data_IF_212912764098
#
_entry.id   IF_212912764098
#
_cell.length_a   1.000
_cell.length_b   1.000
_cell.length_c   1.000
_cell.angle_alpha   90.00
_cell.angle_beta   90.00
_cell.angle_gamma   90.00
#
_symmetry.space_group_name_H-M   'P 1'
#
loop_
_entity.id
_entity.type
_entity.pdbx_description
1 polymer ?
#
# COMPACT_ATOMS: atom_id res chain seq x y z
N UNK A 1 9.53 12.29 0.44
CA UNK A 1 10.52 13.38 -0.58
C UNK A 1 11.06 11.78 -1.53
N UNK A 2 10.61 12.42 -2.94
CA UNK A 2 11.33 11.53 -4.05
C UNK A 2 12.31 11.71 -4.09
N UNK A 3 13.76 10.54 -4.07
CA UNK A 3 15.12 11.19 -4.14
C UNK A 3 15.08 10.59 -5.62
N UNK A 4 15.92 11.63 -6.10
CA UNK A 4 16.20 11.54 -7.85
C UNK A 4 17.26 9.97 -7.75
N UNK A 5 16.62 9.18 -8.42
CA UNK A 5 17.78 8.29 -8.86
C UNK A 5 19.38 8.67 -8.95
N UNK A 6 20.12 7.78 -8.00
CA UNK A 6 21.40 8.31 -7.85
C UNK A 6 22.59 7.10 -8.85
N UNK A 7 23.07 7.43 -9.71
CA UNK A 7 24.53 6.54 -9.87
C UNK A 7 25.70 6.87 -9.48
N UNK A 8 26.21 6.16 -8.76
CA UNK A 8 27.37 5.93 -8.44
C UNK A 8 28.26 5.47 -9.05
N UNK A 9 29.53 5.99 -9.22
CA UNK A 9 30.57 5.36 -9.80
C UNK A 9 31.65 5.25 -8.70
N UNK A 10 32.57 4.04 -8.35
CA UNK A 10 33.86 4.04 -7.63
C UNK A 10 34.59 3.53 -9.11
N UNK A 11 35.78 4.78 -8.83
CA UNK A 11 37.21 4.59 -9.41
C UNK A 11 38.11 3.64 -8.82
N UNK A 12 38.81 2.62 -9.51
CA UNK A 12 40.19 1.43 -8.75
C UNK A 12 41.20 2.38 -9.09
N UNK A 13 41.93 2.02 -8.30
CA UNK A 13 43.57 2.31 -8.00
C UNK A 13 44.09 2.02 -9.39
N UNK A 14 44.83 2.74 -10.40
CA UNK A 14 45.47 1.89 -11.35
C UNK A 14 46.65 0.72 -10.49
N UNK A 15 47.03 1.11 -9.43
CA UNK A 15 48.02 0.11 -9.04
C UNK A 15 47.20 -1.26 -8.24
N UNK A 16 45.88 -1.56 -8.67
CA UNK A 16 45.40 -2.55 -8.08
C UNK A 16 45.01 -3.48 -8.95
N UNK A 17 45.15 -2.92 -10.32
CA UNK A 17 44.63 -4.00 -11.34
C UNK A 17 43.26 -4.24 -11.60
N UNK A 18 42.24 -3.47 -10.63
CA UNK A 18 40.91 -4.03 -10.51
C UNK A 18 40.06 -3.34 -11.97
N UNK A 19 38.79 -3.48 -11.95
CA UNK A 19 37.73 -2.25 -12.92
C UNK A 19 37.15 -1.86 -11.88
N UNK A 20 36.79 -0.55 -12.68
CA UNK A 20 35.92 0.73 -12.16
C UNK A 20 34.61 0.08 -11.76
N UNK A 21 33.75 0.34 -10.98
CA UNK A 21 32.55 -0.18 -11.01
C UNK A 21 31.69 1.49 -10.63
N UNK A 22 30.47 0.46 -10.84
CA UNK A 22 28.97 1.54 -10.96
C UNK A 22 27.52 0.65 -10.43
N UNK A 23 27.15 1.84 -9.64
CA UNK A 23 25.58 1.23 -9.34
C UNK A 23 24.40 2.17 -9.11
N UNK A 24 23.40 2.01 -9.67
CA UNK A 24 22.49 2.93 -9.37
C UNK A 24 21.03 2.63 -8.21
N UNK A 25 20.61 3.35 -7.90
CA UNK A 25 19.68 3.21 -6.42
C UNK A 25 18.68 4.83 -6.59
N UNK A 26 17.39 4.22 -6.16
CA UNK A 26 16.41 5.50 -5.57
C UNK A 26 16.54 5.56 -4.04
N UNK A 27 17.62 5.44 -3.33
CA UNK A 27 17.90 6.03 -1.95
C UNK A 27 18.98 7.05 -2.06
N UNK A 28 19.22 7.88 -0.81
CA UNK A 28 19.96 8.75 -0.93
C UNK A 28 21.60 8.05 -1.26
N UNK A 29 22.41 9.52 -0.97
CA UNK A 29 23.79 9.23 -1.45
C UNK A 29 24.99 8.06 -0.24
N UNK A 30 24.15 8.40 0.44
CA UNK A 30 25.04 7.45 2.12
C UNK A 30 24.50 5.98 1.38
N UNK A 31 23.46 5.90 1.59
CA UNK A 31 22.37 4.50 1.88
C UNK A 31 22.87 3.78 0.14
N UNK A 32 23.18 4.68 -0.46
CA UNK A 32 23.48 3.90 -2.04
C UNK A 32 25.26 3.65 -2.09
N UNK A 33 26.01 4.60 -1.21
CA UNK A 33 27.16 4.28 -1.28
C UNK A 33 28.00 3.31 -0.16
N UNK A 34 27.00 2.83 0.93
CA UNK A 34 26.73 2.37 1.72
C UNK A 34 26.40 0.33 0.80
N UNK A 35 24.97 0.34 0.24
CA UNK A 35 25.10 -0.30 -0.47
C UNK A 35 26.10 -1.19 -1.54
N UNK A 36 26.76 0.11 -2.40
CA UNK A 36 28.36 -0.13 -3.20
C UNK A 36 29.62 -0.61 -2.76
N UNK A 37 29.66 -0.45 -1.79
CA UNK A 37 31.14 -0.45 -0.50
C UNK A 37 30.58 -2.14 0.06
N UNK A 38 29.06 -2.50 0.11
CA UNK A 38 28.82 -4.18 0.66
C UNK A 38 29.37 -4.83 -0.46
N UNK A 39 28.41 -4.57 -1.70
CA UNK A 39 28.37 -5.72 -2.33
C UNK A 39 29.88 -5.82 -3.18
N UNK A 40 30.98 -4.82 -3.31
CA UNK A 40 32.20 -4.57 -3.72
C UNK A 40 32.73 -5.91 -2.92
N UNK A 41 32.46 -5.30 -1.33
CA UNK A 41 33.54 -6.49 -0.68
C UNK A 41 32.85 -8.03 -0.85
N UNK A 42 31.64 -8.00 -0.89
CA UNK A 42 30.98 -9.73 -1.14
C UNK A 42 31.61 -9.86 -2.55
N UNK A 43 31.73 -9.18 -3.52
CA UNK A 43 32.55 -9.48 -4.62
C UNK A 43 34.12 -10.01 -4.46
N UNK A 44 34.11 -9.77 -3.41
CA UNK A 44 35.62 -10.39 -2.92
C UNK A 44 36.71 -9.21 -2.82
N UNK A 45 36.52 -7.97 -3.63
CA UNK A 45 37.02 -7.11 -4.10
C UNK A 45 37.55 -6.24 -3.05
N UNK A 46 38.33 -5.61 -2.26
CA UNK A 46 39.01 -4.77 -1.05
C UNK A 46 38.66 -2.86 -1.42
N UNK A 47 38.17 -2.78 -0.50
CA UNK A 47 37.57 -1.34 -0.44
C UNK A 47 39.01 -0.05 -0.69
N UNK A 48 39.75 -0.31 0.03
CA UNK A 48 41.10 -0.13 0.00
C UNK A 48 41.48 0.21 -1.70
N UNK A 49 41.16 -0.73 -2.60
CA UNK A 49 41.91 -0.67 -3.71
C UNK A 49 40.71 0.76 -4.32
N UNK A 50 39.84 1.52 -4.20
CA UNK A 50 39.03 2.15 -5.49
C UNK A 50 38.94 3.33 -4.01
N UNK A 51 38.84 4.70 -4.92
CA UNK A 51 38.59 5.63 -4.31
C UNK A 51 37.16 5.47 -3.72
N UNK A 52 36.91 7.07 -3.41
CA UNK A 52 35.60 7.11 -2.52
C UNK A 52 34.37 7.15 -3.88
N UNK A 53 33.40 6.82 -3.60
CA UNK A 53 32.06 7.04 -4.60
C UNK A 53 31.76 8.54 -4.96
N UNK A 54 31.53 8.66 -6.26
CA UNK A 54 31.29 9.96 -6.83
C UNK A 54 29.74 9.76 -7.59
N UNK A 55 28.99 10.78 -7.07
CA UNK A 55 27.58 11.04 -8.41
C UNK A 55 28.24 11.16 -9.22
N UNK A 56 27.31 10.82 -10.40
CA UNK A 56 27.60 10.67 -11.91
C UNK A 56 26.35 11.18 -12.48
N UNK A 57 26.05 12.00 -13.32
CA UNK A 57 24.71 11.97 -14.32
C UNK A 57 23.63 10.92 -14.38
N UNK A 58 22.65 10.08 -14.47
CA UNK A 58 22.17 9.66 -14.34
C UNK A 58 22.01 8.75 -15.91
N UNK A 59 22.62 7.86 -16.36
CA UNK A 59 22.43 7.91 -17.88
C UNK A 59 21.10 7.24 -18.58
N UNK A 60 20.78 7.95 -19.35
CA UNK A 60 19.60 7.28 -20.35
C UNK A 60 19.77 5.96 -21.58
N UNK A 61 20.40 5.23 -20.78
CA UNK A 61 20.87 4.35 -21.78
C UNK A 61 19.56 2.87 -21.33
N UNK A 62 19.36 1.72 -22.69
CA UNK A 62 18.44 0.27 -22.20
C UNK A 62 20.08 -0.16 -21.78
N UNK A 63 20.55 -0.35 -21.80
CA UNK A 63 21.75 -1.27 -20.71
C UNK A 63 21.81 -1.27 -19.60
N UNK A 64 21.15 -0.60 -18.77
CA UNK A 64 21.62 -0.25 -17.09
C UNK A 64 21.69 -1.54 -16.24
N UNK A 65 22.28 -1.31 -15.51
CA UNK A 65 22.07 -2.55 -14.56
C UNK A 65 20.98 -2.51 -14.05
N UNK A 66 20.48 -3.89 -13.52
CA UNK A 66 19.48 -3.78 -12.27
C UNK A 66 19.42 -2.71 -11.28
N UNK A 67 18.47 -2.47 -10.81
CA UNK A 67 19.08 -1.43 -9.81
C UNK A 67 19.35 -2.04 -8.44
N UNK A 68 20.30 -1.12 -7.52
CA UNK A 68 20.99 -2.04 -6.15
C UNK A 68 21.87 -3.22 -7.29
N UNK A 69 22.21 -3.72 -8.04
CA UNK A 69 23.22 -4.56 -8.60
C UNK A 69 24.84 -3.56 -9.17
N UNK A 70 25.57 -3.99 -8.80
CA UNK A 70 27.31 -3.62 -9.40
C UNK A 70 27.57 -4.24 -10.76
N UNK A 71 28.13 -3.31 -11.84
CA UNK A 71 28.32 -3.24 -12.59
C UNK A 71 29.94 -3.04 -12.92
N UNK A 72 30.95 -4.06 -13.23
CA UNK A 72 31.96 -3.94 -13.23
C UNK A 72 32.55 -3.63 -15.00
N UNK A 73 32.04 -4.13 -15.64
CA UNK A 73 32.28 -3.97 -17.34
C UNK A 73 31.13 -2.56 -18.03
N UNK A 74 30.72 -1.90 -16.98
CA UNK A 74 29.71 -0.42 -17.51
C UNK A 74 30.85 0.66 -18.25
N UNK A 75 32.11 0.89 -17.58
CA UNK A 75 33.26 1.42 -18.05
C UNK A 75 33.88 0.79 -19.06
N UNK A 76 33.82 -0.29 -19.55
CA UNK A 76 34.04 -1.18 -20.61
C UNK A 76 33.35 -0.69 -22.07
N UNK A 77 32.12 -0.22 -22.00
CA UNK A 77 31.65 0.09 -22.79
C UNK A 77 31.44 2.01 -22.99
N UNK A 78 31.06 2.63 -21.94
CA UNK A 78 31.04 3.75 -21.76
C UNK A 78 32.54 4.49 -21.05
N UNK A 79 32.25 5.64 -21.68
CA UNK A 79 33.65 6.80 -20.75
C UNK A 79 33.11 7.79 -20.59
N UNK A 80 32.84 8.31 -19.08
CA UNK A 80 32.93 10.08 -19.10
C UNK A 80 33.12 10.86 -19.88
N UNK A 81 32.36 11.96 -20.24
CA UNK A 81 32.58 12.81 -20.86
C UNK A 81 33.58 14.40 -20.21
N UNK A 82 34.48 15.27 -21.29
CA UNK A 82 34.98 16.07 -20.48
C UNK A 82 34.09 16.75 -19.36
N UNK A 83 33.30 16.36 -19.09
CA UNK A 83 32.84 17.53 -17.61
C UNK A 83 32.95 16.36 -16.64
N UNK A 84 33.42 14.93 -16.90
CA UNK A 84 33.62 13.95 -16.07
C UNK A 84 32.12 13.60 -14.73
N UNK A 85 31.04 14.26 -15.79
CA UNK A 85 29.68 13.72 -15.32
C UNK A 85 28.61 13.19 -15.89
N UNK A 86 29.02 13.58 -17.28
CA UNK A 86 27.81 12.74 -18.14
C UNK A 86 28.69 11.50 -18.97
N UNK A 87 27.94 10.37 -18.66
CA UNK A 87 28.56 9.08 -19.45
C UNK A 87 28.52 8.83 -20.96
N UNK A 88 29.48 8.56 -21.77
CA UNK A 88 29.09 8.83 -23.35
C UNK A 88 29.49 7.38 -23.57
N UNK A 89 28.87 6.97 -24.84
CA UNK A 89 29.46 5.57 -25.55
C UNK A 89 30.27 4.98 -26.11
N UNK A 90 31.84 4.41 -25.62
CA UNK A 90 32.94 4.48 -26.65
C UNK A 90 33.08 4.41 -27.60
N UNK A 91 33.65 4.93 -28.48
CA UNK A 91 33.76 4.68 -30.29
C UNK A 91 33.79 3.24 -30.28
N UNK A 92 33.05 2.36 -30.71
CA UNK A 92 33.37 1.47 -31.46
C UNK A 92 33.17 0.06 -30.56
N UNK A 93 32.21 0.52 -29.27
CA UNK A 93 31.65 -0.33 -28.54
C UNK A 93 30.37 -0.78 -29.38
N UNK A 94 30.04 -1.72 -29.51
CA UNK A 94 28.74 -2.22 -30.16
C UNK A 94 27.64 -1.97 -29.05
N UNK A 95 26.26 -0.93 -29.58
CA UNK A 95 25.13 -1.72 -28.29
C UNK A 95 24.51 -2.53 -28.89
N UNK A 96 24.22 -3.71 -28.03
CA UNK A 96 22.80 -4.70 -28.24
C UNK A 96 21.61 -3.72 -28.68
N UNK A 97 21.57 -3.17 -30.09
CA UNK A 97 20.32 -3.34 -30.87
C UNK A 97 20.92 -2.51 -32.20
N UNK A 98 19.96 -3.05 -33.35
CA UNK A 98 19.96 -2.72 -34.73
C UNK A 98 18.89 -1.45 -34.68
N UNK A 99 19.93 -0.60 -35.76
CA UNK A 99 19.46 0.94 -36.11
C UNK A 99 20.30 2.13 -35.98
N UNK A 100 21.22 2.23 -36.35
CA UNK A 100 22.21 3.31 -36.58
C UNK A 100 21.44 4.11 -38.04
N UNK A 101 20.53 5.30 -38.03
CA UNK A 101 20.99 6.04 -39.24
C UNK A 101 20.83 7.78 -39.22
N UNK A 102 22.23 8.38 -38.99
CA UNK A 102 22.60 9.66 -39.16
C UNK A 102 20.83 10.31 -40.45
N UNK A 103 20.75 11.35 -40.28
CA UNK A 103 21.36 12.41 -40.92
C UNK A 103 20.23 13.33 -40.29
N UNK A 104 21.51 14.72 -40.33
CA UNK A 104 21.58 15.97 -40.36
C UNK A 104 20.86 16.62 -41.01
N UNK A 105 19.62 17.98 -40.80
CA UNK A 105 19.81 19.00 -40.97
C UNK A 105 18.68 20.28 -40.77
N UNK A 106 19.19 21.20 -40.08
CA UNK A 106 18.54 22.60 -40.29
C UNK A 106 17.53 22.94 -39.93
N UNK A 107 17.22 23.16 -38.38
CA UNK A 107 16.91 25.16 -38.46
C UNK A 107 16.13 25.99 -39.08
N UNK A 108 14.68 26.27 -38.71
CA UNK A 108 14.71 27.68 -38.54
C UNK A 108 13.47 27.92 -37.78
N UNK A 109 13.53 28.80 -36.76
CA UNK A 109 12.83 29.78 -35.68
C UNK A 109 11.67 30.24 -36.46
N UNK A 110 10.36 30.30 -35.96
CA UNK A 110 9.94 31.84 -35.48
C UNK A 110 8.32 31.58 -34.42
N UNK A 111 8.93 32.49 -33.58
CA UNK A 111 7.57 32.82 -33.12
C UNK A 111 6.10 32.87 -32.76
N UNK A 112 5.99 32.20 -31.33
CA UNK A 112 5.42 33.45 -30.64
C UNK A 112 3.62 32.67 -30.71
N UNK A 113 2.86 32.49 -30.06
CA UNK A 113 1.63 32.91 -29.65
C UNK A 113 0.93 31.84 -28.22
N UNK A 114 0.75 32.13 -28.02
CA UNK A 114 -0.09 31.40 -25.90
C UNK A 114 -1.35 31.22 -26.31
N UNK A 115 -1.77 29.88 -26.41
CA UNK A 115 -2.69 29.45 -25.53
C UNK A 115 -3.14 28.02 -25.35
N UNK A 116 -3.33 27.94 -24.42
CA UNK A 116 -3.17 26.60 -23.59
C UNK A 116 -4.97 26.16 -23.38
N UNK A 117 -4.79 25.08 -24.38
CA UNK A 117 -5.32 24.26 -23.99
C UNK A 117 -5.12 23.00 -25.29
N UNK A 118 -4.80 22.04 -24.94
CA UNK A 118 -5.18 20.41 -25.89
C UNK A 118 -3.60 20.15 -26.66
N UNK A 119 -2.98 19.72 -26.04
CA UNK A 119 -1.91 18.79 -26.79
C UNK A 119 -1.45 17.67 -26.04
N UNK A 120 -2.13 16.69 -25.82
CA UNK A 120 -1.65 15.22 -25.84
C UNK A 120 -2.72 14.61 -27.45
N UNK A 121 -2.01 14.73 -28.23
CA UNK A 121 -1.65 13.84 -29.45
C UNK A 121 -1.34 14.48 -30.78
N UNK A 122 0.46 14.32 -30.81
CA UNK A 122 0.91 15.13 -31.57
C UNK A 122 2.01 14.28 -31.84
N UNK A 123 2.63 12.91 -31.66
CA UNK A 123 3.27 12.20 -32.14
C UNK A 123 2.60 11.04 -33.29
N UNK A 124 2.35 11.36 -34.63
CA UNK A 124 1.02 10.56 -35.25
C UNK A 124 2.11 9.40 -36.05
N UNK A 125 3.27 9.18 -35.46
CA UNK A 125 4.68 8.35 -36.13
C UNK A 125 5.27 7.17 -35.72
N UNK A 126 4.64 7.11 -34.45
CA UNK A 126 5.02 5.91 -33.32
C UNK A 126 3.76 5.19 -33.02
N UNK A 127 3.87 3.70 -34.21
CA UNK A 127 2.42 2.56 -34.29
C UNK A 127 2.10 2.17 -32.63
N UNK A 128 3.39 2.04 -31.99
CA UNK A 128 3.68 0.97 -31.31
C UNK A 128 4.45 1.41 -29.71
N UNK A 129 4.53 2.93 -29.75
CA UNK A 129 5.19 3.49 -28.50
C UNK A 129 4.29 2.87 -27.15
N UNK A 130 4.88 2.57 -26.60
CA UNK A 130 4.29 1.82 -25.12
C UNK A 130 4.62 2.59 -23.89
N UNK A 131 4.27 3.56 -22.87
CA UNK A 131 4.12 4.37 -22.24
C UNK A 131 3.94 3.68 -20.87
N UNK A 132 4.83 4.76 -19.80
CA UNK A 132 4.94 4.05 -18.28
C UNK A 132 3.72 4.32 -17.99
N UNK A 133 2.88 3.08 -17.10
CA UNK A 133 1.66 3.16 -16.62
C UNK A 133 1.65 4.82 -15.22
N UNK A 134 2.92 4.68 -14.84
CA UNK A 134 2.65 5.44 -13.88
C UNK A 134 2.91 6.82 -14.33
N UNK A 135 3.39 7.06 -15.45
CA UNK A 135 3.24 8.23 -16.05
C UNK A 135 1.87 9.01 -16.84
N UNK A 136 0.44 8.05 -16.65
CA UNK A 136 -0.69 8.42 -16.76
C UNK A 136 -0.97 9.36 -15.61
N UNK A 137 -2.28 10.11 -16.42
CA UNK A 137 -2.89 10.85 -15.11
C UNK A 137 -4.10 9.94 -14.30
N UNK A 138 -3.92 10.05 -13.11
CA UNK A 138 -4.40 8.94 -11.91
C UNK A 138 -5.54 7.98 -12.51
N UNK A 139 -6.47 8.74 -13.04
CA UNK A 139 -7.74 8.26 -13.17
C UNK A 139 -7.68 7.15 -14.50
N UNK A 140 -6.83 7.37 -15.11
CA UNK A 140 -6.31 6.71 -16.19
C UNK A 140 -5.10 5.15 -15.55
N UNK A 141 -4.78 5.81 -14.83
CA UNK A 141 -3.76 4.81 -14.52
C UNK A 141 -4.37 3.79 -13.15
N UNK A 142 -5.46 4.25 -12.85
CA UNK A 142 -6.15 3.40 -12.00
C UNK A 142 -6.98 2.77 -12.76
N UNK A 143 -7.78 3.24 -14.16
CA UNK A 143 -8.45 2.22 -15.05
C UNK A 143 -7.59 1.19 -15.27
N UNK A 144 -6.55 1.55 -16.40
CA UNK A 144 -5.47 0.95 -16.93
C UNK A 144 -4.96 -0.24 -16.48
N UNK A 145 -4.60 -0.12 -15.05
CA UNK A 145 -4.28 -1.25 -13.86
C UNK A 145 -5.83 -2.08 -13.58
N UNK A 146 -6.60 -1.05 -13.23
CA UNK A 146 -8.11 -1.93 -12.94
C UNK A 146 -8.59 -3.21 -13.98
N UNK A 147 -8.08 -2.72 -15.40
CA UNK A 147 -8.95 -3.22 -16.21
C UNK A 147 -8.16 -4.41 -16.83
N UNK A 148 -6.26 -4.59 -16.98
CA UNK A 148 -5.75 -4.87 -17.41
C UNK A 148 -4.48 -5.78 -16.55
N UNK A 149 -4.27 -5.20 -15.37
CA UNK A 149 -3.19 -5.81 -14.57
C UNK A 149 -3.49 -6.72 -14.07
N UNK A 150 -4.96 -7.02 -13.61
CA UNK A 150 -5.15 -7.81 -12.83
C UNK A 150 -4.99 -9.92 -13.88
N UNK A 151 -5.13 -9.56 -15.35
CA UNK A 151 -5.38 -10.58 -15.58
C UNK A 151 -3.75 -10.95 -16.34
N UNK A 152 -2.79 -9.90 -16.62
CA UNK A 152 -1.41 -10.06 -16.69
C UNK A 152 -0.63 -8.93 -15.68
N UNK A 153 0.11 -9.31 -15.33
CA UNK A 153 0.78 -8.01 -14.48
C UNK A 153 1.92 -7.66 -15.11
N UNK A 154 2.55 -7.45 -16.35
CA UNK A 154 3.34 -6.85 -17.00
C UNK A 154 2.37 -5.64 -17.37
N UNK A 155 1.12 -5.71 -17.84
CA UNK A 155 0.87 -4.44 -17.53
C UNK A 155 0.41 -3.25 -16.47
N UNK A 156 1.20 -3.67 -15.27
CA UNK A 156 1.95 -3.06 -14.34
C UNK A 156 2.53 -1.65 -14.44
N UNK A 157 3.41 -2.04 -15.20
CA UNK A 157 4.80 -1.06 -15.83
C UNK A 157 4.37 -0.12 -17.61
N UNK A 158 4.09 -0.84 -18.09
CA UNK A 158 3.49 -0.43 -19.84
C UNK A 158 1.81 -0.61 -20.23
N UNK A 159 1.91 0.88 -20.91
CA UNK A 159 0.29 1.14 -21.36
C UNK A 159 0.97 0.96 -22.77
N UNK A 160 0.00 0.50 -23.65
CA UNK A 160 0.13 0.22 -25.12
C UNK A 160 -0.81 1.15 -25.92
N UNK A 161 -0.51 1.87 -26.97
CA UNK A 161 -1.69 3.04 -27.57
C UNK A 161 -3.00 2.24 -27.60
N UNK A 162 -3.54 1.20 -28.01
CA UNK A 162 -4.59 0.65 -28.19
C UNK A 162 -4.85 0.65 -26.66
N UNK A 163 -4.40 0.10 -25.54
CA UNK A 163 -4.70 0.21 -24.35
C UNK A 163 -5.13 1.51 -23.47
N UNK A 164 -4.71 2.43 -23.86
CA UNK A 164 -5.05 4.04 -23.53
C UNK A 164 -5.80 4.69 -24.33
N UNK A 165 -6.52 4.23 -25.37
CA UNK A 165 -7.57 4.92 -26.13
C UNK A 165 -8.34 3.95 -25.85
N UNK A 166 -8.34 2.89 -25.11
CA UNK A 166 -10.01 2.31 -24.63
C UNK A 166 -9.65 2.53 -23.22
N UNK A 167 -8.60 2.80 -22.37
CA UNK A 167 -8.95 3.77 -21.31
C UNK A 167 -9.60 4.91 -21.50
N UNK A 168 -9.36 5.48 -22.20
CA UNK A 168 -10.08 7.30 -22.72
C UNK A 168 -11.14 7.07 -22.84
N UNK A 169 -12.19 5.94 -23.55
CA UNK A 169 -12.98 5.79 -23.84
C UNK A 169 -13.81 5.45 -22.66
N UNK A 170 -13.02 4.05 -21.91
CA UNK A 170 -13.91 4.16 -20.70
C UNK A 170 -13.87 4.76 -19.21
N UNK A 171 -13.26 5.64 -19.30
CA UNK A 171 -12.99 6.89 -18.71
C UNK A 171 -14.22 7.72 -18.96
N UNK A 172 -14.47 7.95 -20.63
CA UNK A 172 -15.70 8.92 -21.16
C UNK A 172 -17.15 7.98 -21.16
N UNK A 173 -17.28 6.69 -20.91
CA UNK A 173 -18.67 6.25 -21.07
C UNK A 173 -19.73 6.82 -19.48
N UNK A 174 -20.33 7.49 -20.09
CA UNK A 174 -20.98 7.31 -19.06
C UNK A 174 -22.61 6.61 -18.63
N UNK A 175 -22.36 5.67 -19.44
CA UNK A 175 -23.18 4.67 -19.60
C UNK A 175 -23.05 3.12 -18.51
N UNK A 176 -21.59 3.28 -18.59
CA UNK A 176 -20.74 2.75 -17.66
C UNK A 176 -20.64 3.40 -15.70
N UNK A 177 -22.06 2.74 -15.30
CA UNK A 177 -22.29 3.31 -14.22
C UNK A 177 -21.39 3.05 -13.11
N UNK A 178 -21.10 1.91 -13.03
CA UNK A 178 -19.73 0.89 -12.28
C UNK A 178 -18.47 1.97 -12.10
N UNK A 179 -17.70 1.87 -13.45
CA UNK A 179 -17.25 2.94 -13.66
C UNK A 179 -16.88 4.56 -13.05
N UNK A 180 -18.27 5.17 -13.64
CA UNK A 180 -18.43 6.93 -13.29
C UNK A 180 -18.52 6.69 -11.53
N UNK A 181 -19.26 5.86 -11.31
CA UNK A 181 -19.74 5.66 -9.89
C UNK A 181 -17.90 5.84 -8.73
N UNK A 182 -17.16 4.47 -9.49
CA UNK A 182 -15.65 4.41 -8.54
C UNK A 182 -14.99 5.56 -8.96
N UNK A 183 -14.93 5.87 -10.46
CA UNK A 183 -14.48 7.66 -10.55
C UNK A 183 -14.57 8.96 -9.94
N UNK A 184 -16.47 9.25 -9.18
CA UNK A 184 -16.98 10.08 -8.63
C UNK A 184 -16.10 9.85 -7.47
N UNK A 185 -15.94 8.41 -6.81
CA UNK A 185 -15.89 8.50 -4.92
C UNK A 185 -13.94 8.89 -5.06
N UNK A 186 -13.22 8.80 -6.58
CA UNK A 186 -12.17 8.73 -6.13
C UNK A 186 -11.65 10.34 -6.26
N UNK A 187 -12.52 11.18 -7.23
CA UNK A 187 -11.70 12.31 -7.99
C UNK A 187 -11.72 13.23 -6.59
N UNK A 188 -12.66 12.95 -5.44
CA UNK A 188 -12.42 13.59 -4.19
C UNK A 188 -11.65 13.13 -3.63
N UNK A 189 -10.57 11.89 -3.65
CA UNK A 189 -9.39 11.81 -3.06
C UNK A 189 -7.97 11.85 -3.20
N UNK A 190 -6.88 12.72 -2.40
CA UNK A 190 -5.54 12.44 -2.74
C UNK A 190 -5.10 11.58 -2.14
N UNK A 191 -5.20 10.74 -1.26
CA UNK A 191 -4.40 9.76 -0.82
C UNK A 191 -4.14 8.91 -2.01
N UNK A 192 -4.94 7.85 -2.86
CA UNK A 192 -4.94 7.44 -3.26
C UNK A 192 -3.83 7.55 -4.16
N UNK A 193 -4.12 8.98 -4.74
CA UNK A 193 -2.61 9.18 -6.08
C UNK A 193 -1.17 9.05 -5.54
N UNK A 194 -1.02 8.64 -4.26
CA UNK A 194 0.29 8.77 -3.46
C UNK A 194 0.43 6.98 -3.44
N UNK A 195 -0.37 6.17 -4.23
CA UNK A 195 0.08 4.66 -4.48
C UNK A 195 1.25 4.31 -5.33
N UNK A 196 1.70 3.60 -5.62
CA UNK A 196 2.57 2.67 -6.26
C UNK A 196 2.16 1.88 -6.98
N UNK A 197 2.16 1.08 -8.32
CA UNK A 197 1.61 0.50 -9.32
C UNK A 197 0.72 -1.01 -8.27
N UNK A 198 1.69 -0.92 -7.45
CA UNK A 198 1.81 -2.36 -6.76
C UNK A 198 0.51 -1.93 -5.64
N UNK A 199 0.64 -1.59 -4.78
CA UNK A 199 -0.14 -1.32 -3.65
C UNK A 199 -1.48 -0.35 -4.94
N UNK A 200 -1.75 0.10 -5.91
CA UNK A 200 -2.67 0.45 -6.50
C UNK A 200 -3.73 -0.94 -7.42
N UNK A 201 -2.87 -2.21 -7.79
CA UNK A 201 -3.22 -2.83 -7.85
C UNK A 201 -4.28 -3.98 -6.93
N UNK A 202 -3.25 -3.92 -5.61
CA UNK A 202 -3.79 -4.24 -4.60
C UNK A 202 -5.09 -3.74 -3.95
N UNK A 203 -5.35 -2.56 -4.24
CA UNK A 203 -6.47 -1.91 -4.15
C UNK A 203 -7.80 -2.15 -4.99
N UNK A 204 -7.08 -2.00 -6.33
CA UNK A 204 -8.35 -1.99 -7.39
C UNK A 204 -9.25 -3.96 -7.39
N UNK A 205 -7.57 -4.93 -6.96
CA UNK A 205 -8.10 -6.25 -6.60
C UNK A 205 -9.26 -6.41 -5.24
N UNK A 206 -8.84 -5.98 -4.23
CA UNK A 206 -9.89 -5.38 -3.14
C UNK A 206 -11.07 -4.92 -3.30
N UNK A 207 -11.17 -4.10 -4.36
CA UNK A 207 -12.59 -3.25 -4.84
C UNK A 207 -13.11 -4.20 -5.43
N UNK A 208 -12.39 -4.71 -6.78
CA UNK A 208 -13.27 -6.22 -7.51
C UNK A 208 -13.45 -7.13 -6.38
N UNK A 209 -13.43 -7.50 -5.21
CA UNK A 209 -13.40 -8.76 -4.61
C UNK A 209 -14.91 -7.99 -3.85
N UNK A 210 -15.25 -6.71 -3.43
CA UNK A 210 -16.28 -6.37 -2.59
C UNK A 210 -17.14 -5.99 -3.20
N UNK A 211 -16.66 -5.56 -4.51
CA UNK A 211 -17.68 -4.38 -5.72
C UNK A 211 -17.70 -5.36 -7.02
N UNK A 212 -19.31 -6.38 -6.92
CA UNK A 212 -19.15 -6.99 -8.20
C UNK A 212 -19.74 -6.05 -9.20
N UNK A 213 -19.29 -6.15 -10.38
CA UNK A 213 -18.82 -5.28 -11.53
C UNK A 213 -20.58 -5.17 -12.26
N UNK A 214 -21.65 -6.29 -12.04
CA UNK A 214 -22.70 -6.45 -12.28
C UNK A 214 -23.72 -5.96 -11.23
N UNK A 215 -23.48 -5.22 -10.14
CA UNK A 215 -24.21 -4.71 -9.50
C UNK A 215 -24.25 -3.16 -9.58
N UNK A 216 -25.27 -2.63 -9.23
CA UNK A 216 -25.19 -1.17 -9.11
C UNK A 216 -24.38 -0.68 -7.48
N UNK A 217 -23.14 -0.02 -7.38
CA UNK A 217 -23.10 0.00 -6.03
C UNK A 217 -22.71 2.18 -6.14
N UNK A 218 -23.09 2.42 -5.09
CA UNK A 218 -23.38 4.31 -4.85
C UNK A 218 -21.63 4.57 -5.06
N UNK A 219 -20.90 5.61 -5.53
CA UNK A 219 -20.32 6.20 -4.80
C UNK A 219 -20.14 6.49 -3.40
N UNK A 220 -20.58 6.49 -2.57
CA UNK A 220 -20.16 6.59 -1.32
C UNK A 220 -19.60 5.53 -0.44
N UNK A 221 -19.82 4.57 -1.30
CA UNK A 221 -19.31 2.64 -0.73
C UNK A 221 -18.30 2.95 -1.11
N UNK A 222 -17.90 2.71 -2.26
CA UNK A 222 -16.78 2.92 -3.17
C UNK A 222 -15.44 3.78 -2.17
N UNK A 223 -16.20 4.88 -1.68
CA UNK A 223 -15.33 6.04 -0.90
C UNK A 223 -14.91 5.49 0.48
N UNK A 224 -16.36 5.22 0.84
CA UNK A 224 -15.66 4.64 2.44
C UNK A 224 -15.15 3.44 2.22
N UNK A 225 -15.12 2.33 1.82
CA UNK A 225 -14.55 1.24 1.11
C UNK A 225 -12.66 1.73 1.17
N UNK A 226 -12.55 2.39 0.16
CA UNK A 226 -11.23 2.60 -0.47
C UNK A 226 -10.18 3.94 0.93
N UNK A 227 -11.13 4.54 1.77
CA UNK A 227 -10.76 5.31 2.87
C UNK A 227 -10.52 4.06 4.12
N UNK A 228 -11.35 3.71 4.08
CA UNK A 228 -11.33 2.40 5.23
C UNK A 228 -9.74 1.23 4.87
N UNK A 229 -9.79 1.02 3.73
CA UNK A 229 -8.16 0.68 2.88
C UNK A 229 -7.77 1.23 3.03
N UNK A 230 -7.19 2.07 2.81
CA UNK A 230 -6.23 3.10 2.87
C UNK A 230 -5.04 3.27 4.58
N UNK A 231 -6.67 3.45 5.41
CA UNK A 231 -6.13 3.68 6.86
C UNK A 231 -5.85 2.44 7.79
N UNK A 232 -6.34 1.20 6.66
CA UNK A 232 -5.80 -0.33 7.29
C UNK A 232 -4.25 -1.09 7.20
N UNK A 233 -3.71 -0.76 8.33
CA UNK A 233 -1.92 -1.40 7.87
C UNK A 233 -2.30 -2.61 7.12
N UNK A 234 -0.99 -2.28 6.33
CA UNK A 234 -0.83 -3.58 5.16
C UNK A 234 -0.97 -4.82 5.27
N UNK A 235 -1.25 -5.66 6.93
CA UNK A 235 -1.24 -7.03 7.31
C UNK A 235 -2.63 -7.16 6.92
N UNK A 236 -3.41 -5.86 7.45
CA UNK A 236 -4.76 -5.93 8.00
C UNK A 236 -5.57 -6.29 6.65
N UNK A 237 -5.22 -5.08 5.45
CA UNK A 237 -5.88 -5.01 3.90
C UNK A 237 -6.81 -6.11 3.58
N UNK A 238 -6.37 -7.51 4.25
CA UNK A 238 -6.32 -8.61 3.51
C UNK A 238 -8.04 -9.10 4.57
N UNK A 239 -7.73 -8.75 6.10
CA UNK A 239 -9.15 -8.89 6.46
C UNK A 239 -10.48 -7.91 6.32
N UNK A 240 -10.16 -6.63 6.46
CA UNK A 240 -10.98 -5.57 5.79
C UNK A 240 -11.88 -5.99 4.96
N UNK A 241 -10.79 -6.46 3.60
CA UNK A 241 -11.89 -6.95 2.71
C UNK A 241 -12.38 -8.08 2.45
N UNK A 242 -12.11 -9.16 3.59
CA UNK A 242 -13.10 -10.15 3.85
C UNK A 242 -14.23 -9.42 4.80
N UNK A 243 -14.14 -8.54 5.38
CA UNK A 243 -15.60 -8.16 5.90
C UNK A 243 -16.42 -7.66 5.11
N UNK A 244 -15.42 -6.81 4.24
CA UNK A 244 -16.80 -5.87 3.56
C UNK A 244 -17.51 -6.83 2.73
N UNK A 245 -17.05 -7.81 1.76
CA UNK A 245 -17.36 -8.83 1.06
C UNK A 245 -18.58 -9.64 1.90
N UNK A 246 -18.79 -9.94 3.52
CA UNK A 246 -19.28 -10.70 3.76
C UNK A 246 -20.66 -9.35 4.26
N UNK A 247 -20.03 -8.11 3.97
CA UNK A 247 -21.34 -6.90 3.77
C UNK A 247 -20.87 -6.34 5.15
N UNK A 248 -20.47 -6.65 5.71
CA UNK A 248 -19.71 -5.98 7.01
C UNK A 248 -18.75 -4.53 6.60
N UNK A 249 -19.77 -3.31 6.72
CA UNK A 249 -18.89 -2.22 6.39
C UNK A 249 -18.22 -1.16 7.61
N UNK A 250 -17.12 -2.20 7.74
CA UNK A 250 -16.25 -1.75 9.08
C UNK A 250 -14.83 -0.61 8.92
N UNK A 251 -14.96 0.28 9.41
CA UNK A 251 -13.92 1.44 9.30
C UNK A 251 -12.25 1.09 9.22
N UNK A 252 -12.10 -0.13 10.04
CA UNK A 252 -10.85 -0.36 10.65
C UNK A 252 -11.18 -1.67 11.66
N UNK A 253 -9.98 -3.02 11.09
CA UNK A 253 -9.88 -3.84 12.06
C UNK A 253 -8.98 -3.54 13.51
N UNK A 254 -9.95 -4.26 14.02
CA UNK A 254 -9.53 -3.91 16.04
C UNK A 254 -8.63 -5.60 16.08
N UNK A 255 -8.03 -5.04 16.72
CA UNK A 255 -6.63 -6.29 17.52
C UNK A 255 -6.74 -6.31 18.59
N UNK A 256 -6.82 -7.67 19.08
CA UNK A 256 -5.75 -7.52 20.64
C UNK A 256 -4.37 -7.08 20.47
N UNK A 257 -4.15 -6.68 21.99
CA UNK A 257 -2.85 -6.49 22.59
C UNK A 257 -1.93 -8.11 22.04
N UNK A 258 -1.87 -9.21 21.70
CA UNK A 258 -1.30 -10.42 21.17
C UNK A 258 -1.20 -10.02 19.71
N UNK A 259 -2.13 -9.20 19.08
CA UNK A 259 -2.17 -9.00 17.96
C UNK A 259 -2.91 -9.94 16.91
N UNK A 260 -3.64 -10.88 17.56
CA UNK A 260 -5.24 -11.36 16.72
C UNK A 260 -5.75 -10.58 16.47
N UNK A 261 -7.10 -10.62 15.57
CA UNK A 261 -8.06 -10.37 15.26
C UNK A 261 -9.17 -9.82 16.54
N UNK A 262 -8.95 -9.02 16.78
CA UNK A 262 -10.58 -8.81 18.21
C UNK A 262 -11.95 -9.21 17.71
N UNK A 263 -12.21 -9.07 16.20
CA UNK A 263 -13.32 -8.73 15.89
C UNK A 263 -14.87 -7.74 15.80
N UNK A 264 -15.38 -8.29 15.72
CA UNK A 264 -16.75 -6.95 15.86
C UNK A 264 -17.04 -6.54 14.88
N UNK A 265 -17.31 -7.15 13.68
CA UNK A 265 -17.44 -6.69 12.37
C UNK A 265 -18.93 -7.40 12.16
N UNK A 266 -19.72 -8.41 12.55
CA UNK A 266 -21.07 -8.92 12.58
C UNK A 266 -21.64 -7.88 13.60
N UNK A 267 -22.85 -7.88 12.94
CA UNK A 267 -24.25 -7.65 13.86
C UNK A 267 -24.57 -8.45 14.90
N UNK A 268 -24.81 -7.80 16.13
CA UNK A 268 -24.73 -8.65 17.44
C UNK A 268 -26.29 -7.68 18.14
N UNK A 269 -26.32 -8.42 18.87
CA UNK A 269 -28.20 -8.04 19.94
C UNK A 269 -28.26 -6.93 20.26
N UNK A 270 -27.22 -5.88 20.14
CA UNK A 270 -27.21 -4.09 20.74
C UNK A 270 -27.77 -3.59 19.78
N UNK A 271 -28.42 -3.72 18.76
CA UNK A 271 -29.52 -3.49 18.02
C UNK A 271 -28.17 -3.14 16.65
N UNK A 272 -29.54 -2.48 15.31
CA UNK A 272 -28.84 -1.87 14.55
C UNK A 272 -28.16 -0.93 14.10
N UNK A 273 -27.21 -0.51 13.66
CA UNK A 273 -26.25 0.36 13.71
C UNK A 273 -25.74 0.77 14.94
N UNK A 274 -24.86 -0.07 16.03
CA UNK A 274 -24.72 0.12 16.96
C UNK A 274 -23.52 -0.02 16.88
N UNK A 275 -22.23 0.44 17.01
CA UNK A 275 -20.54 0.64 17.02
C UNK A 275 -20.22 -0.51 17.97
N UNK A 276 -20.26 -1.74 18.58
CA UNK A 276 -19.38 -2.48 19.20
C UNK A 276 -18.22 -2.17 19.02
N UNK A 277 -17.64 -1.88 20.46
CA UNK A 277 -15.93 -1.53 20.44
C UNK A 277 -15.48 -1.97 21.83
N UNK A 278 -14.23 -2.16 22.20
CA UNK A 278 -13.98 -2.22 23.98
C UNK A 278 -14.65 -1.29 24.80
N UNK A 279 -15.16 -0.21 24.57
CA UNK A 279 -15.38 0.41 25.52
C UNK A 279 -17.58 -0.25 26.34
N UNK A 280 -18.15 -0.56 24.94
CA UNK A 280 -19.33 -1.15 24.66
C UNK A 280 -18.94 -2.75 25.46
N UNK A 281 -17.91 -3.01 25.08
CA UNK A 281 -17.63 -4.78 25.35
C UNK A 281 -17.15 -4.55 27.33
N UNK A 282 -16.58 -3.85 27.67
CA UNK A 282 -16.32 -3.54 28.89
C UNK A 282 -17.73 -2.76 30.04
N UNK A 283 -18.68 -2.26 29.18
CA UNK A 283 -19.88 -2.08 30.03
C UNK A 283 -20.68 -3.81 30.07
N UNK A 284 -20.43 -4.40 28.89
CA UNK A 284 -21.50 -5.81 29.08
C UNK A 284 -20.73 -6.82 29.83
N UNK A 285 -19.96 -6.48 30.29
CA UNK A 285 -18.95 -7.35 30.96
C UNK A 285 -19.15 -6.79 32.76
N UNK A 286 -19.57 -5.35 33.14
CA UNK A 286 -19.52 -5.05 34.11
C UNK A 286 -21.02 -5.44 34.45
N UNK A 287 -22.02 -5.09 33.36
CA UNK A 287 -23.32 -5.56 33.44
C UNK A 287 -23.67 -7.16 34.44
N UNK A 288 -22.24 -8.07 33.50
CA UNK A 288 -22.38 -9.13 34.04
C UNK A 288 -22.42 -9.21 35.05
N UNK A 289 -21.06 -8.56 36.09
CA UNK A 289 -20.50 -8.72 37.13
C UNK A 289 -21.80 -7.96 38.17
N UNK A 290 -22.84 -7.19 37.47
CA UNK A 290 -23.62 -6.69 38.51
C UNK A 290 -25.08 -7.56 38.11
N UNK A 291 -24.83 -8.51 37.58
CA UNK A 291 -26.30 -9.61 37.43
C UNK A 291 -26.01 -10.52 38.31
N UNK A 292 -24.83 -10.69 38.68
CA UNK A 292 -24.17 -11.50 39.48
C UNK A 292 -25.64 -11.66 40.94
N UNK A 293 -25.57 -10.30 41.16
CA UNK A 293 -25.99 -9.88 42.84
C UNK A 293 -27.71 -9.74 42.88
N UNK A 294 -27.97 -9.34 41.28
CA UNK A 294 -29.34 -8.95 40.68
C UNK A 294 -30.02 -9.10 39.84
N UNK A 295 -31.15 -8.84 39.51
CA UNK A 295 -31.72 -9.19 38.17
C UNK A 295 -31.70 -7.93 37.40
N UNK A 296 -31.18 -7.81 36.19
CA UNK A 296 -31.06 -6.67 35.04
C UNK A 296 -31.29 -6.90 34.32
N UNK A 297 -32.10 -6.03 33.50
CA UNK A 297 -32.63 -5.39 31.99
C UNK A 297 -31.38 -5.46 31.41
N UNK A 298 -30.69 -5.94 30.75
CA UNK A 298 -29.85 -6.15 29.76
C UNK A 298 -29.80 -4.78 28.46
N UNK A 299 -31.07 -4.79 28.15
CA UNK A 299 -31.61 -4.00 26.77
C UNK A 299 -32.37 -2.57 27.27
N UNK A 300 -32.70 -2.65 28.39
CA UNK A 300 -33.03 -1.79 28.68
C UNK A 300 -32.77 -1.54 30.48
N UNK A 301 -31.62 -0.64 30.51
CA UNK A 301 -30.72 -0.39 31.92
C UNK A 301 -31.40 0.56 32.77
N UNK A 302 -32.07 0.34 33.95
CA UNK A 302 -32.49 1.84 34.65
C UNK A 302 -31.52 2.63 35.22
N UNK A 303 -31.54 3.90 35.37
CA UNK A 303 -30.69 4.84 35.91
C UNK A 303 -29.71 4.27 36.93
N UNK A 304 -29.96 3.73 37.73
CA UNK A 304 -29.61 3.49 39.04
C UNK A 304 -28.29 2.15 38.72
N UNK A 305 -29.04 1.23 37.64
CA UNK A 305 -28.24 0.20 37.53
C UNK A 305 -27.18 0.60 36.46
N UNK A 306 -27.46 1.69 35.58
CA UNK A 306 -26.60 2.57 34.64
C UNK A 306 -25.22 2.69 35.48
N UNK A 307 -25.58 3.89 36.31
CA UNK A 307 -24.71 4.50 37.41
C UNK A 307 -23.74 3.49 38.22
N UNK A 308 -24.51 2.70 38.07
CA UNK A 308 -23.63 1.41 39.24
C UNK A 308 -22.88 0.36 38.72
N UNK A 309 -22.89 0.40 37.24
CA UNK A 309 -22.23 -0.01 35.95
C UNK A 309 -20.74 0.72 35.72
N UNK A 310 -21.27 1.69 35.97
CA UNK A 310 -19.93 2.53 35.76
C UNK A 310 -18.90 2.80 37.19
N UNK A 311 -19.96 2.68 38.20
CA UNK A 311 -18.86 2.60 39.51
C UNK A 311 -18.00 1.31 39.26
N UNK A 312 -18.88 0.23 38.91
CA UNK A 312 -17.65 -0.81 39.01
C UNK A 312 -16.23 -0.95 37.82
N UNK A 313 -16.52 -0.18 36.27
CA UNK A 313 -16.26 0.00 35.59
C UNK A 313 -15.04 0.96 36.47
N UNK A 314 -15.08 1.93 37.00
CA UNK A 314 -13.90 2.68 37.71
C UNK A 314 -13.32 2.20 39.07
N UNK A 315 -14.26 1.30 39.58
CA UNK A 315 -13.31 0.63 40.59
C UNK A 315 -12.16 -0.44 40.43
N UNK A 316 -12.42 -0.62 38.99
CA UNK A 316 -11.55 -1.85 38.29
C UNK A 316 -11.28 -2.95 39.04
N UNK A 317 -11.72 -3.55 40.12
CA UNK A 317 -11.69 -4.33 41.12
C UNK A 317 -12.39 -5.85 40.14
N UNK A 318 -11.52 -7.28 40.77
CA UNK A 318 -12.07 -8.33 40.71
C UNK A 318 -13.39 -8.56 41.19
N UNK A 319 -14.45 -9.53 40.51
CA UNK A 319 -14.24 -9.89 39.21
C UNK A 319 -14.20 -9.55 37.94
N UNK A 320 -14.11 -8.05 38.12
CA UNK A 320 -15.07 -7.51 36.40
C UNK A 320 -13.99 -6.98 35.90
N UNK A 321 -12.11 -6.89 36.61
CA UNK A 321 -10.71 -6.82 36.05
C UNK A 321 -10.53 -7.98 34.98
N UNK A 322 -10.64 -8.91 35.79
CA UNK A 322 -9.94 -10.78 35.43
C UNK A 322 -11.02 -11.15 33.82
N UNK A 323 -12.05 -10.53 33.90
CA UNK A 323 -13.22 -10.78 32.79
C UNK A 323 -12.87 -9.99 32.06
N UNK A 324 -12.87 -8.78 32.06
CA UNK A 324 -12.81 -7.96 31.00
C UNK A 324 -11.43 -8.02 30.09
N UNK A 325 -10.32 -8.50 31.07
CA UNK A 325 -9.25 -8.76 30.43
C UNK A 325 -8.91 -10.31 29.72
N UNK A 326 -9.74 -10.96 30.43
CA UNK A 326 -10.38 -12.69 29.49
C UNK A 326 -11.00 -11.87 27.96
N UNK A 327 -12.11 -11.07 28.01
CA UNK A 327 -12.86 -10.98 26.59
C UNK A 327 -11.83 -9.60 25.96
N UNK A 328 -10.49 -8.95 26.22
CA UNK A 328 -10.35 -7.91 25.27
C UNK A 328 -8.72 -9.01 24.51
N UNK A 329 -8.55 -10.33 25.57
CA UNK A 329 -7.18 -10.38 24.99
C UNK A 329 -7.65 -11.78 24.04
N UNK A 330 -8.95 -12.02 24.34
CA UNK A 330 -9.29 -13.32 23.54
C UNK A 330 -9.23 -12.65 22.14
N UNK A 331 -9.10 -13.55 20.93
CA UNK A 331 -9.49 -13.53 19.79
C UNK A 331 -10.72 -13.72 19.11
N UNK A 332 -11.32 -12.96 18.69
CA UNK A 332 -13.03 -12.71 18.32
C UNK A 332 -13.57 -11.74 19.38
N UNK A 333 -13.04 -11.40 20.52
CA UNK A 333 -13.78 -11.31 21.85
C UNK A 333 -14.89 -10.37 21.38
N UNK A 334 -14.99 -9.39 20.56
CA UNK A 334 -15.72 -8.23 19.99
C UNK A 334 -16.78 -9.02 19.29
N UNK A 335 -17.13 -10.47 18.63
CA UNK A 335 -17.90 -10.98 17.73
C UNK A 335 -19.13 -11.62 18.59
N UNK A 336 -19.15 -11.22 20.29
CA UNK A 336 -20.08 -11.83 21.18
C UNK A 336 -21.23 -10.89 21.08
N UNK A 337 -22.09 -11.61 21.25
CA UNK A 337 -23.47 -11.02 21.85
C UNK A 337 -23.40 -10.34 23.29
N UNK A 338 -24.15 -9.42 23.48
CA UNK A 338 -24.39 -8.74 24.71
C UNK A 338 -24.94 -9.50 25.63
N UNK A 339 -25.98 -10.26 25.32
CA UNK A 339 -26.14 -11.65 26.02
C UNK A 339 -25.13 -12.81 26.23
N UNK A 340 -24.74 -12.83 25.54
CA UNK A 340 -23.56 -14.01 25.67
C UNK A 340 -22.57 -13.41 26.63
N UNK A 341 -22.08 -11.80 26.77
CA UNK A 341 -21.31 -11.64 27.53
C UNK A 341 -21.74 -11.18 29.12
N UNK A 342 -22.45 -10.58 29.27
CA UNK A 342 -23.42 -10.62 30.19
C UNK A 342 -23.78 -12.43 30.97
N UNK A 343 -24.18 -13.49 30.23
CA UNK A 343 -24.58 -14.35 30.97
C UNK A 343 -23.36 -15.25 31.76
N UNK A 344 -22.21 -15.34 30.13
CA UNK A 344 -20.90 -16.04 30.94
C UNK A 344 -20.05 -15.21 31.93
N UNK A 345 -20.15 -13.82 31.97
CA UNK A 345 -20.19 -13.05 33.24
C UNK A 345 -20.88 -13.53 34.46
N UNK A 346 -22.34 -13.57 34.40
CA UNK A 346 -22.86 -13.68 35.56
C UNK A 346 -23.18 -15.22 35.72
N UNK A 347 -23.05 -16.19 35.30
CA UNK A 347 -23.45 -17.36 35.64
C UNK A 347 -22.20 -18.34 35.61
N UNK A 348 -20.90 -17.67 35.13
CA UNK A 348 -19.35 -18.06 35.49
C UNK A 348 -19.26 -18.11 37.50
N UNK A 349 -18.53 -19.99 37.55
CA UNK A 349 -18.00 -20.34 39.04
C UNK A 349 -17.69 -19.00 39.66
N UNK A 350 -18.44 -19.08 40.91
CA UNK A 350 -17.71 -18.52 41.97
C UNK A 350 -15.92 -19.04 41.75
N UNK A 351 -14.79 -17.97 42.05
CA UNK A 351 -13.73 -17.88 42.08
C UNK A 351 -12.90 -18.62 41.09
N UNK A 352 -13.37 -18.57 39.92
CA UNK A 352 -12.47 -19.10 38.51
C UNK A 352 -12.05 -17.93 37.85
N UNK A 353 -12.03 -16.57 38.74
CA UNK A 353 -11.55 -15.29 38.79
C UNK A 353 -10.05 -15.46 39.13
N UNK A 354 -10.24 -16.48 40.22
CA UNK A 354 -8.85 -16.44 40.94
C UNK A 354 -7.35 -17.42 40.86
N UNK A 355 -8.15 -18.39 39.57
CA UNK A 355 -7.37 -19.85 39.29
C UNK A 355 -5.73 -18.73 38.18
N UNK A 356 -4.57 -18.78 38.94
CA UNK A 356 -3.50 -18.40 37.60
C UNK A 356 -3.55 -19.44 36.37
N UNK A 357 -3.29 -18.85 35.18
CA UNK A 357 -2.98 -19.31 33.94
C UNK A 357 -2.50 -21.01 34.30
N UNK A 358 -2.88 -21.94 33.95
CA UNK A 358 -2.37 -22.95 33.62
C UNK A 358 -2.25 -23.07 32.52
N UNK A 359 -1.52 -23.00 31.83
CA UNK A 359 -0.92 -23.22 30.06
C UNK A 359 -1.28 -24.77 29.69
N UNK A 360 -2.55 -24.98 29.96
CA UNK A 360 -2.80 -25.99 28.28
C UNK A 360 -1.89 -26.21 27.25
N UNK A 361 -0.88 -26.76 27.64
CA UNK A 361 0.09 -26.99 26.10
C UNK A 361 -0.86 -27.99 25.92
N UNK A 362 -1.75 -27.79 24.54
CA UNK A 362 -2.02 -28.68 23.55
C UNK A 362 -1.30 -28.44 22.33
#
# INVERSE_FOLDING_TARGET
MSTKPLFLLRKAKKSSGEPDVVLWASDDFESTSTTLDYLLVKSGKKLSNYFKAVATNFPVVNDLPPEGEIDFTWSERYQLSKDSMTWELKPGAAPDDVHHQDNAQETKELAGGQEENAQADAHEDCQDCEVSVATLRFTQRLLHIFTYAAGDRKYLHHATREQRKHITALEMDQENSYVQNLLLAIRGMAEPTTLDNAALLRLTDAIKAVFSITKKHQPYEFKNFISAWLDTEHIDRGLLTKEWRKGNRVSRITRTTSGANAGGGNLTDRGEGFVHDLTSLTRDVATGVLARSMDVDIYNLHPAHAKRIEEIIAENKPPFSVFRDKFITMPGGLDYSRAIVVASVKEAPIGIEVIPHTSLNI
#
